data_IF_529618714931
#
_entry.id   IF_529618714931
#
_cell.length_a   1.000
_cell.length_b   1.000
_cell.length_c   1.000
_cell.angle_alpha   90.00
_cell.angle_beta   90.00
_cell.angle_gamma   90.00
#
_symmetry.space_group_name_H-M   'P 1'
#
loop_
_entity.id
_entity.type
_entity.pdbx_description
1 polymer ?
#
# COMPACT_ATOMS: atom_id res chain seq x y z
N UNK A 1 51.25 -28.24 -18.18
CA UNK A 1 50.22 -28.91 -16.80
C UNK A 1 49.10 -28.58 -17.71
N UNK A 2 47.77 -28.82 -17.74
CA UNK A 2 46.87 -27.98 -17.45
C UNK A 2 45.91 -27.59 -16.74
N UNK A 3 45.85 -26.28 -16.83
CA UNK A 3 45.08 -25.54 -15.79
C UNK A 3 43.89 -25.27 -16.70
N UNK A 4 42.39 -25.56 -15.32
CA UNK A 4 41.04 -25.18 -16.05
C UNK A 4 40.58 -23.77 -15.37
N UNK A 5 40.15 -23.05 -15.90
CA UNK A 5 39.67 -21.86 -15.35
C UNK A 5 37.98 -22.01 -15.26
N UNK A 6 37.21 -21.94 -14.28
CA UNK A 6 35.99 -21.27 -14.00
C UNK A 6 35.27 -20.08 -14.64
N UNK A 7 34.69 -20.24 -15.90
CA UNK A 7 34.28 -19.08 -16.22
C UNK A 7 33.18 -18.22 -16.01
N UNK A 8 32.80 -18.85 -14.78
CA UNK A 8 31.63 -18.27 -13.97
C UNK A 8 32.25 -17.48 -12.60
N UNK A 9 33.64 -18.05 -12.46
CA UNK A 9 34.22 -17.11 -10.74
C UNK A 9 35.69 -17.08 -10.69
N UNK A 10 36.39 -17.55 -12.10
CA UNK A 10 37.66 -17.48 -12.21
C UNK A 10 38.43 -18.38 -10.97
N UNK A 11 38.05 -19.82 -10.34
CA UNK A 11 38.83 -20.23 -9.63
C UNK A 11 39.26 -21.69 -10.93
N UNK A 12 40.65 -21.67 -10.64
CA UNK A 12 41.36 -22.35 -11.01
C UNK A 12 41.59 -23.57 -10.64
N UNK A 13 41.51 -24.65 -11.36
CA UNK A 13 41.74 -26.31 -11.33
C UNK A 13 43.01 -26.31 -11.66
N UNK A 14 44.06 -26.51 -10.73
CA UNK A 14 45.36 -27.15 -10.81
C UNK A 14 45.94 -28.33 -11.02
N UNK A 15 45.77 -28.98 -11.92
CA UNK A 15 46.04 -30.72 -11.85
C UNK A 15 47.44 -30.71 -11.23
N UNK A 16 48.55 -29.95 -11.33
CA UNK A 16 49.55 -30.20 -10.41
C UNK A 16 49.50 -29.94 -8.92
N UNK A 17 48.35 -29.41 -8.40
CA UNK A 17 48.53 -29.06 -6.93
C UNK A 17 47.39 -29.51 -6.61
N UNK A 18 46.05 -30.06 -7.03
CA UNK A 18 44.97 -30.69 -6.63
C UNK A 18 45.26 -32.36 -6.45
N UNK A 19 44.34 -32.89 -5.40
CA UNK A 19 44.55 -34.16 -5.31
C UNK A 19 43.99 -34.90 -6.16
N UNK A 20 43.00 -34.27 -6.98
CA UNK A 20 42.31 -35.51 -8.24
C UNK A 20 42.69 -34.71 -9.89
N UNK A 21 42.42 -35.25 -10.83
CA UNK A 21 43.38 -34.57 -12.03
C UNK A 21 41.90 -34.16 -12.68
N UNK A 22 41.97 -33.26 -13.43
CA UNK A 22 40.86 -32.48 -14.39
C UNK A 22 39.84 -33.62 -14.92
N UNK A 23 40.33 -34.69 -15.38
CA UNK A 23 39.64 -35.90 -16.51
C UNK A 23 39.25 -37.13 -15.07
N UNK A 24 39.84 -36.82 -13.98
CA UNK A 24 39.34 -38.13 -12.89
C UNK A 24 37.89 -37.13 -12.27
N UNK A 25 37.94 -35.97 -12.60
CA UNK A 25 36.58 -35.66 -11.63
C UNK A 25 35.49 -36.32 -12.16
N UNK A 26 34.42 -36.51 -11.41
CA UNK A 26 33.13 -36.98 -11.72
C UNK A 26 32.24 -36.10 -12.80
N UNK A 27 31.29 -36.40 -13.28
CA UNK A 27 30.66 -35.61 -14.70
C UNK A 27 29.64 -34.34 -13.76
N UNK A 28 29.32 -34.99 -12.88
CA UNK A 28 28.96 -34.22 -11.48
C UNK A 28 29.41 -33.36 -11.00
N UNK A 29 30.75 -33.78 -11.14
CA UNK A 29 31.68 -32.55 -10.12
C UNK A 29 31.66 -30.81 -10.43
N UNK A 30 31.07 -29.60 -9.36
CA UNK A 30 30.82 -28.95 -9.17
C UNK A 30 31.98 -27.62 -8.93
N UNK A 31 32.14 -26.66 -9.43
CA UNK A 31 33.34 -25.40 -9.16
C UNK A 31 32.90 -25.36 -7.35
N UNK A 32 33.47 -25.51 -6.34
CA UNK A 32 33.49 -25.69 -4.74
C UNK A 32 33.85 -24.00 -4.77
N UNK A 33 33.63 -23.03 -5.81
CA UNK A 33 33.53 -22.16 -5.86
C UNK A 33 32.53 -20.85 -5.71
N UNK A 34 31.71 -21.43 -6.96
CA UNK A 34 30.08 -20.64 -7.45
C UNK A 34 29.18 -21.69 -7.97
N UNK A 35 29.38 -23.36 -7.77
CA UNK A 35 28.71 -24.57 -7.98
C UNK A 35 28.93 -24.26 -9.32
N UNK A 36 29.10 -23.88 -10.67
CA UNK A 36 28.81 -23.98 -11.77
C UNK A 36 29.69 -25.44 -12.04
N UNK A 37 28.52 -26.38 -13.31
CA UNK A 37 29.37 -27.34 -13.52
C UNK A 37 30.73 -27.46 -14.54
N UNK A 38 31.46 -28.56 -14.26
CA UNK A 38 32.54 -28.93 -14.65
C UNK A 38 32.83 -28.57 -16.39
N UNK A 39 31.48 -28.42 -16.99
CA UNK A 39 31.89 -27.84 -18.39
C UNK A 39 31.67 -26.27 -18.10
N UNK A 40 31.66 -25.59 -17.24
CA UNK A 40 31.88 -23.71 -17.01
C UNK A 40 33.15 -23.82 -17.64
N UNK A 41 34.40 -24.32 -17.38
CA UNK A 41 35.45 -24.60 -17.45
C UNK A 41 36.24 -24.40 -18.86
N UNK A 42 36.91 -23.54 -18.73
CA UNK A 42 38.52 -23.96 -20.32
C UNK A 42 39.68 -24.30 -19.50
N UNK A 43 39.75 -24.19 -20.59
CA UNK A 43 41.94 -25.20 -20.46
C UNK A 43 42.45 -23.66 -20.89
N UNK A 44 43.32 -23.46 -20.13
CA UNK A 44 44.39 -22.52 -19.95
C UNK A 44 45.41 -23.01 -20.26
N UNK A 45 46.43 -22.95 -21.31
CA UNK A 45 47.81 -23.11 -21.57
C UNK A 45 48.44 -22.55 -20.81
N UNK A 46 49.78 -22.91 -20.05
CA UNK A 46 50.67 -22.41 -19.30
C UNK A 46 51.83 -21.30 -19.39
N UNK A 47 51.73 -20.53 -20.72
CA UNK A 47 52.76 -19.66 -21.07
C UNK A 47 51.89 -18.00 -20.66
N UNK A 48 50.88 -17.94 -20.36
CA UNK A 48 50.30 -17.14 -19.89
C UNK A 48 50.09 -16.59 -18.88
N UNK A 49 50.78 -17.42 -17.85
CA UNK A 49 50.83 -16.99 -16.30
C UNK A 49 52.16 -16.53 -15.51
N UNK A 50 52.95 -15.71 -16.54
CA UNK A 50 54.20 -15.26 -15.77
C UNK A 50 53.65 -13.92 -15.19
N UNK A 51 52.24 -13.38 -15.56
CA UNK A 51 52.16 -11.87 -15.27
C UNK A 51 51.11 -11.39 -14.21
N UNK A 52 50.89 -12.55 -13.34
CA UNK A 52 49.45 -12.76 -12.33
C UNK A 52 49.77 -12.64 -11.27
N UNK A 53 51.05 -11.83 -10.62
CA UNK A 53 51.38 -11.38 -9.39
C UNK A 53 50.32 -10.22 -8.82
N UNK A 54 49.82 -9.79 -9.74
CA UNK A 54 48.57 -8.73 -9.14
C UNK A 54 47.31 -8.98 -9.03
N UNK A 55 46.98 -10.51 -9.63
CA UNK A 55 45.49 -10.44 -9.54
C UNK A 55 44.96 -11.49 -8.24
N UNK A 56 45.75 -11.33 -7.14
CA UNK A 56 45.46 -11.75 -5.99
C UNK A 56 44.39 -11.54 -5.30
N UNK A 57 44.00 -10.36 -5.27
CA UNK A 57 43.28 -9.74 -4.69
C UNK A 57 41.97 -9.14 -5.33
N UNK A 58 41.96 -9.15 -6.75
CA UNK A 58 40.41 -8.97 -7.42
C UNK A 58 39.85 -10.49 -7.45
N UNK A 59 40.30 -11.28 -7.21
CA UNK A 59 39.59 -13.32 -7.42
C UNK A 59 38.64 -13.10 -5.79
N UNK A 60 39.26 -12.45 -4.94
CA UNK A 60 38.90 -12.53 -3.95
C UNK A 60 37.56 -12.62 -3.54
N UNK A 61 37.54 -10.97 -4.27
CA UNK A 61 36.29 -10.39 -4.35
C UNK A 61 34.84 -11.10 -4.86
N UNK A 62 35.17 -11.75 -5.91
CA UNK A 62 34.88 -12.13 -6.90
C UNK A 62 33.78 -13.04 -6.71
N UNK A 63 34.56 -14.55 -5.71
CA UNK A 63 34.01 -15.34 -4.82
C UNK A 63 33.10 -15.16 -3.68
N UNK A 64 33.61 -13.75 -2.92
CA UNK A 64 32.89 -13.27 -1.82
C UNK A 64 31.46 -12.76 -2.29
N UNK A 65 31.26 -11.83 -3.27
CA UNK A 65 30.02 -11.60 -3.95
C UNK A 65 29.32 -13.06 -4.63
N UNK A 66 29.59 -13.65 -5.61
CA UNK A 66 28.73 -14.68 -5.29
C UNK A 66 28.45 -15.49 -4.77
N UNK A 67 28.98 -15.87 -3.17
CA UNK A 67 28.79 -16.43 -2.30
C UNK A 67 27.95 -15.50 -1.33
N UNK A 68 27.64 -14.09 -1.35
CA UNK A 68 26.55 -13.08 -0.84
C UNK A 68 25.48 -13.03 -1.57
N UNK A 69 25.44 -13.00 -2.92
CA UNK A 69 24.50 -12.96 -3.61
C UNK A 69 23.08 -14.48 -3.56
N UNK A 70 23.98 -15.90 -3.35
CA UNK A 70 23.34 -16.64 -3.17
C UNK A 70 22.44 -16.96 -1.67
N UNK A 71 23.50 -16.50 -0.54
CA UNK A 71 22.41 -16.18 0.68
C UNK A 71 21.66 -15.27 0.58
N UNK A 72 21.81 -14.00 0.22
CA UNK A 72 20.53 -13.35 -0.36
C UNK A 72 19.41 -14.06 -0.91
N UNK A 73 20.17 -14.52 -2.09
CA UNK A 73 18.68 -15.57 -2.78
C UNK A 73 18.16 -16.44 -1.66
N UNK A 74 18.47 -17.38 -0.92
CA UNK A 74 18.00 -18.36 0.43
C UNK A 74 17.28 -17.05 1.01
N UNK A 75 17.36 -15.89 1.81
CA UNK A 75 17.07 -15.34 2.37
C UNK A 75 15.58 -14.62 1.85
N UNK A 76 15.84 -14.34 0.44
CA UNK A 76 14.87 -13.55 0.17
C UNK A 76 13.42 -14.87 -0.39
N UNK A 77 13.78 -16.24 -1.15
CA UNK A 77 13.03 -17.03 -1.10
C UNK A 77 12.41 -17.60 0.18
N UNK A 78 13.09 -17.70 1.53
CA UNK A 78 12.30 -18.37 2.41
C UNK A 78 11.21 -17.10 3.34
N UNK A 79 11.89 -15.37 2.92
CA UNK A 79 10.57 -14.51 3.47
C UNK A 79 9.92 -14.44 2.75
N UNK A 80 9.99 -14.65 1.38
CA UNK A 80 8.63 -14.55 0.36
C UNK A 80 7.99 -15.66 0.63
N UNK A 81 8.22 -17.23 0.92
CA UNK A 81 7.39 -17.99 1.09
C UNK A 81 6.72 -18.02 2.93
N UNK A 82 7.41 -16.92 4.03
CA UNK A 82 6.54 -17.01 4.97
C UNK A 82 5.66 -15.78 4.69
N UNK A 83 6.00 -14.99 3.70
CA UNK A 83 4.54 -13.80 3.70
C UNK A 83 3.67 -14.53 2.67
N UNK A 84 3.84 -15.30 1.93
CA UNK A 84 3.02 -16.13 1.25
C UNK A 84 2.23 -16.94 2.19
N UNK A 85 2.79 -17.69 2.76
CA UNK A 85 1.71 -18.43 3.85
C UNK A 85 1.23 -17.74 4.90
N UNK A 86 1.42 -16.59 5.08
CA UNK A 86 0.65 -15.70 6.03
C UNK A 86 -0.42 -14.55 5.24
N UNK A 87 -0.15 -14.44 3.84
CA UNK A 87 -1.07 -13.65 3.63
C UNK A 87 -2.40 -13.93 2.56
N UNK A 88 -1.97 -15.46 2.00
CA UNK A 88 -2.78 -16.09 1.26
C UNK A 88 -4.18 -16.73 1.92
N UNK A 89 -3.83 -17.23 3.03
CA UNK A 89 -5.36 -17.32 3.85
C UNK A 89 -6.16 -16.67 3.90
N UNK A 90 -5.84 -14.90 4.06
CA UNK A 90 -6.32 -13.84 4.71
C UNK A 90 -7.46 -13.38 3.48
N UNK A 91 -7.12 -14.03 1.73
CA UNK A 91 -7.71 -13.56 0.65
C UNK A 91 -9.13 -14.50 0.82
N UNK A 92 -8.69 -15.42 1.40
CA UNK A 92 -10.27 -16.25 1.51
C UNK A 92 -11.19 -15.51 2.37
N UNK A 93 -10.90 -14.73 3.44
CA UNK A 93 -11.57 -14.68 4.30
C UNK A 93 -11.85 -12.71 3.92
N UNK A 94 -11.61 -12.48 2.95
CA UNK A 94 -12.31 -11.46 1.88
C UNK A 94 -13.31 -11.30 0.77
N UNK A 95 -15.08 -11.16 1.47
CA UNK A 95 -15.97 -11.10 0.71
C UNK A 95 -16.58 -10.11 0.14
N UNK A 96 -15.24 -8.70 0.00
CA UNK A 96 -15.74 -7.47 -0.37
C UNK A 96 -14.75 -6.96 -1.48
N UNK A 97 -15.25 -6.29 -2.49
CA UNK A 97 -14.16 -5.98 -3.62
C UNK A 97 -12.73 -4.86 -3.13
N UNK A 98 -11.45 -5.57 -3.56
CA UNK A 98 -10.74 -5.05 -3.53
C UNK A 98 -10.37 -3.70 -3.30
N UNK A 99 -9.52 -2.93 -2.69
CA UNK A 99 -9.45 -1.57 -2.80
C UNK A 99 -8.28 -1.82 -4.34
N UNK A 100 -8.41 -0.98 -5.26
CA UNK A 100 -7.27 -0.80 -6.18
C UNK A 100 -5.43 -0.77 -6.07
N UNK A 101 -5.15 -0.70 -4.75
CA UNK A 101 -4.32 -0.65 -3.87
C UNK A 101 -3.96 -2.03 -3.46
N UNK A 102 -5.05 -2.82 -2.84
CA UNK A 102 -4.90 -3.80 -2.90
C UNK A 102 -4.15 -5.15 -3.76
N UNK A 103 -5.46 -4.91 -5.10
CA UNK A 103 -5.26 -5.57 -6.39
C UNK A 103 -3.76 -5.39 -6.81
N UNK A 104 -2.81 -4.25 -6.74
CA UNK A 104 -1.54 -4.25 -7.47
C UNK A 104 -0.80 -4.84 -6.34
N UNK A 105 -1.10 -4.42 -5.14
CA UNK A 105 -0.02 -5.57 -3.84
C UNK A 105 -0.67 -7.03 -4.18
N UNK A 106 -1.26 -7.74 -4.70
CA UNK A 106 -1.29 -8.64 -4.58
C UNK A 106 -0.42 -9.42 -6.09
N UNK A 107 -1.05 -8.52 -7.29
CA UNK A 107 -0.49 -8.88 -8.64
C UNK A 107 0.78 -8.70 -8.69
N UNK A 108 1.41 -7.97 -7.55
CA UNK A 108 2.94 -7.73 -7.97
C UNK A 108 3.71 -8.67 -7.31
N UNK A 109 3.01 -8.95 -5.93
CA UNK A 109 3.35 -10.55 -5.29
C UNK A 109 3.43 -11.93 -5.40
N UNK A 110 2.59 -12.05 -6.59
CA UNK A 110 2.10 -13.25 -7.84
C UNK A 110 3.27 -12.96 -8.72
N UNK A 111 3.64 -11.28 -9.30
CA UNK A 111 4.41 -11.86 -10.20
C UNK A 111 5.80 -12.09 -9.93
N UNK A 112 6.56 -11.70 -8.48
CA UNK A 112 7.19 -11.63 -8.29
C UNK A 112 7.64 -13.39 -8.03
N UNK A 113 6.61 -14.10 -7.38
CA UNK A 113 6.40 -15.40 -6.90
C UNK A 113 6.79 -16.00 -8.46
N UNK A 114 6.22 -16.37 -9.55
CA UNK A 114 5.98 -16.38 -10.85
C UNK A 114 7.17 -16.33 -11.49
N UNK A 115 8.31 -15.18 -11.43
CA UNK A 115 9.53 -14.95 -11.68
C UNK A 115 10.16 -15.85 -10.78
N UNK A 116 9.98 -15.86 -9.55
CA UNK A 116 10.99 -16.57 -8.73
C UNK A 116 10.81 -17.91 -9.53
N UNK A 117 9.96 -19.05 -9.70
CA UNK A 117 9.86 -20.23 -9.66
C UNK A 117 10.44 -20.64 -11.18
N UNK A 118 10.09 -19.14 -12.28
CA UNK A 118 10.62 -19.41 -13.78
C UNK A 118 12.30 -19.44 -13.29
N UNK A 119 12.40 -18.34 -12.29
CA UNK A 119 14.07 -18.53 -12.23
C UNK A 119 14.80 -19.92 -11.59
N UNK A 120 14.34 -20.03 -10.93
CA UNK A 120 14.85 -21.62 -10.00
C UNK A 120 14.46 -23.01 -11.61
N UNK A 121 13.19 -22.89 -12.02
CA UNK A 121 13.13 -23.63 -12.97
C UNK A 121 14.42 -24.07 -13.83
N UNK A 122 14.31 -22.51 -14.12
CA UNK A 122 15.20 -22.43 -15.63
C UNK A 122 16.90 -22.51 -15.13
N UNK A 123 17.52 -22.18 -13.79
CA UNK A 123 18.72 -22.71 -13.10
C UNK A 123 18.60 -24.57 -13.06
N UNK A 124 17.57 -25.07 -12.84
CA UNK A 124 17.58 -26.52 -12.08
C UNK A 124 17.83 -27.06 -13.82
N UNK A 125 16.84 -27.13 -14.38
CA UNK A 125 16.32 -27.58 -15.48
C UNK A 125 16.68 -27.54 -16.71
N UNK A 126 17.00 -26.16 -17.40
CA UNK A 126 17.41 -25.54 -18.72
C UNK A 126 18.54 -24.92 -18.56
N UNK A 127 19.66 -25.47 -18.49
CA UNK A 127 20.55 -25.16 -18.11
C UNK A 127 21.51 -24.21 -19.48
N UNK A 128 21.03 -24.11 -20.44
CA UNK A 128 21.43 -23.99 -21.91
C UNK A 128 20.87 -22.48 -22.04
N UNK A 129 20.03 -21.88 -21.08
CA UNK A 129 18.99 -20.63 -20.99
C UNK A 129 19.44 -19.73 -19.87
N UNK A 130 20.43 -20.04 -19.43
CA UNK A 130 20.73 -19.63 -17.92
C UNK A 130 21.72 -18.42 -18.17
N UNK A 131 22.75 -18.39 -19.48
CA UNK A 131 23.63 -16.75 -19.55
C UNK A 131 22.95 -15.99 -19.90
N UNK A 132 21.67 -16.13 -20.46
CA UNK A 132 20.89 -14.31 -21.06
C UNK A 132 19.81 -14.21 -19.94
N UNK A 133 18.76 -15.35 -19.87
CA UNK A 133 17.86 -15.27 -18.90
C UNK A 133 18.15 -15.13 -17.41
N UNK A 134 18.40 -15.33 -17.00
CA UNK A 134 18.98 -15.58 -15.37
C UNK A 134 19.32 -13.80 -14.84
N UNK A 135 20.17 -13.13 -15.29
CA UNK A 135 19.96 -12.07 -15.02
C UNK A 135 18.81 -10.99 -15.17
N UNK A 136 18.42 -10.85 -16.58
CA UNK A 136 16.85 -10.01 -16.65
C UNK A 136 15.53 -10.79 -15.89
N UNK A 137 15.97 -11.93 -15.41
CA UNK A 137 14.83 -12.28 -14.04
C UNK A 137 15.51 -11.84 -12.75
N UNK A 138 16.87 -11.78 -12.71
CA UNK A 138 17.06 -11.51 -11.46
C UNK A 138 17.03 -9.99 -11.11
N UNK A 139 17.07 -9.07 -12.41
CA UNK A 139 16.55 -7.65 -12.19
C UNK A 139 15.39 -7.23 -12.37
N UNK A 140 14.72 -7.78 -12.88
CA UNK A 140 13.11 -7.69 -12.81
C UNK A 140 12.40 -8.19 -11.55
N UNK A 141 13.36 -9.22 -10.71
CA UNK A 141 12.35 -9.86 -9.50
C UNK A 141 13.27 -8.36 -8.68
N UNK A 142 14.02 -7.88 -7.91
CA UNK A 142 14.71 -6.60 -7.60
C UNK A 142 13.66 -5.77 -7.51
N UNK A 143 13.17 -5.10 -9.11
CA UNK A 143 12.55 -3.76 -9.10
C UNK A 143 11.19 -4.37 -8.30
N UNK A 144 11.14 -5.05 -9.06
CA UNK A 144 9.75 -5.59 -8.69
C UNK A 144 9.31 -5.84 -7.05
N UNK A 145 9.84 -6.56 -6.51
CA UNK A 145 10.45 -5.42 -5.09
C UNK A 145 10.65 -4.60 -4.37
N UNK A 146 11.23 -3.92 -4.96
CA UNK A 146 11.46 -2.74 -4.73
C UNK A 146 10.06 -1.45 -4.80
N UNK A 147 9.59 -1.96 -6.36
CA UNK A 147 8.31 -1.13 -6.34
C UNK A 147 7.18 -1.40 -5.16
N UNK A 148 6.92 -2.86 -4.93
CA UNK A 148 6.10 -4.08 -3.72
C UNK A 148 6.24 -2.80 -2.26
N UNK A 149 7.67 -2.70 -1.81
CA UNK A 149 8.10 -2.30 -0.76
C UNK A 149 7.58 -0.64 -0.39
N UNK A 150 7.97 0.20 -2.00
CA UNK A 150 8.13 1.76 -2.13
C UNK A 150 6.37 1.32 -2.10
N UNK A 151 5.51 0.71 -2.77
CA UNK A 151 3.74 1.15 -2.65
C UNK A 151 3.26 0.40 -0.91
N UNK A 152 4.10 -0.31 -0.30
CA UNK A 152 3.43 -1.17 0.72
C UNK A 152 3.91 -0.04 1.96
N UNK A 153 4.88 -0.01 2.20
CA UNK A 153 5.72 0.60 3.49
C UNK A 153 5.48 2.11 3.62
N UNK A 154 5.12 3.23 2.89
CA UNK A 154 4.73 4.32 3.12
C UNK A 154 3.29 4.28 3.93
N UNK A 155 2.34 3.39 3.89
CA UNK A 155 0.92 3.24 3.75
C UNK A 155 1.01 2.95 5.82
N UNK A 156 1.86 1.58 5.99
CA UNK A 156 2.21 0.84 6.69
C UNK A 156 2.97 1.91 7.75
N UNK A 157 3.72 2.57 7.46
CA UNK A 157 4.70 3.36 7.95
C UNK A 157 3.40 4.78 8.71
N UNK A 158 2.74 5.27 7.80
CA UNK A 158 1.87 6.34 8.00
C UNK A 158 0.84 5.57 9.11
N UNK A 159 0.75 4.32 9.23
CA UNK A 159 -0.76 3.66 10.30
C UNK A 159 0.20 3.47 11.59
N UNK A 160 1.21 2.92 11.64
CA UNK A 160 2.22 2.74 12.67
C UNK A 160 2.52 3.93 13.13
N UNK A 161 3.04 5.00 12.64
CA UNK A 161 3.00 6.17 13.04
C UNK A 161 1.66 7.48 13.86
N UNK A 162 0.75 7.32 13.24
CA UNK A 162 -0.56 7.64 13.80
C UNK A 162 -1.26 7.01 14.95
N UNK A 163 -0.81 5.68 14.82
CA UNK A 163 -1.32 4.88 16.34
C UNK A 163 0.15 4.90 17.21
N UNK A 164 1.25 5.31 16.96
CA UNK A 164 2.09 5.77 17.95
C UNK A 164 2.12 7.20 18.56
N UNK A 165 1.18 8.02 17.71
CA UNK A 165 0.55 9.31 19.00
C UNK A 165 -0.04 8.96 19.72
N UNK A 166 -0.91 7.46 19.95
CA UNK A 166 -2.22 7.43 21.00
C UNK A 166 -1.24 6.96 21.99
N UNK A 167 -0.02 6.71 21.86
CA UNK A 167 0.54 6.00 22.99
C UNK A 167 1.76 7.22 23.62
N UNK A 168 1.43 8.65 23.34
CA UNK A 168 2.46 9.50 23.52
C UNK A 168 2.07 10.13 25.40
N UNK A 169 3.10 10.43 26.43
CA UNK A 169 2.84 10.79 27.63
C UNK A 169 1.63 11.69 28.08
N UNK A 170 2.02 12.55 27.06
CA UNK A 170 0.40 13.58 26.90
C UNK A 170 -1.04 13.05 26.50
N UNK A 171 -0.93 12.10 25.78
CA UNK A 171 -2.21 11.21 25.26
C UNK A 171 -2.63 10.28 26.64
N UNK A 172 -1.65 9.69 27.19
CA UNK A 172 -1.55 8.83 28.36
C UNK A 172 -2.48 9.59 29.60
N UNK A 173 -1.65 10.49 30.13
CA UNK A 173 -2.25 11.53 31.05
C UNK A 173 -3.74 12.44 30.68
N UNK A 174 -3.82 12.59 29.47
CA UNK A 174 -5.34 12.47 29.03
C UNK A 174 -6.60 12.21 28.95
N UNK A 175 -6.15 10.89 28.49
CA UNK A 175 -7.14 9.42 29.08
C UNK A 175 -7.20 9.16 30.13
N UNK A 176 -6.23 8.90 31.02
CA UNK A 176 -6.41 8.94 32.67
C UNK A 176 -7.39 9.95 32.88
N UNK A 177 -7.14 11.21 32.86
CA UNK A 177 -8.05 12.59 33.33
C UNK A 177 -9.85 12.17 33.02
N UNK A 178 -9.64 11.81 32.13
CA UNK A 178 -10.85 11.63 30.98
C UNK A 178 -11.74 10.06 31.59
N UNK A 179 -10.75 9.26 31.99
CA UNK A 179 -11.08 8.32 32.84
C UNK A 179 -11.64 8.53 34.11
N UNK A 180 -11.10 9.63 34.78
CA UNK A 180 -11.54 9.73 36.27
C UNK A 180 -12.71 10.27 35.98
N UNK A 181 -13.71 10.65 34.87
CA UNK A 181 -15.25 11.23 35.08
C UNK A 181 -15.75 9.68 35.28
N UNK A 182 -15.39 8.54 34.94
CA UNK A 182 -16.43 7.53 35.08
C UNK A 182 -16.19 6.95 36.33
N UNK A 183 -16.03 7.90 37.43
CA UNK A 183 -15.75 7.20 39.39
C UNK A 183 -15.06 6.01 39.21
N UNK A 184 -14.20 5.88 38.34
CA UNK A 184 -12.87 5.21 38.13
C UNK A 184 -11.53 5.32 39.53
N UNK A 185 -11.29 4.77 40.40
CA UNK A 185 -10.09 4.79 41.62
C UNK A 185 -9.07 5.85 40.38
N UNK A 186 -8.29 6.64 40.97
CA UNK A 186 -7.08 7.14 40.41
C UNK A 186 -6.14 6.46 39.61
N UNK A 187 -5.79 5.40 40.72
CA UNK A 187 -4.83 4.48 40.74
C UNK A 187 -5.11 3.37 39.19
N UNK A 188 -6.41 3.16 39.03
CA UNK A 188 -6.95 2.32 38.01
C UNK A 188 -7.07 3.26 36.48
N UNK A 189 -7.49 4.47 37.06
CA UNK A 189 -7.24 5.55 35.70
C UNK A 189 -6.14 5.07 34.70
N UNK A 190 -5.21 5.72 35.79
CA UNK A 190 -3.57 5.86 35.21
C UNK A 190 -3.46 4.26 34.50
N UNK A 191 -3.50 2.93 35.62
CA UNK A 191 -3.06 1.76 34.91
C UNK A 191 -3.75 1.22 32.80
N UNK A 192 -4.79 1.61 33.27
CA UNK A 192 -6.03 1.66 31.82
C UNK A 192 -5.55 2.55 31.00
N UNK A 193 -4.72 3.99 31.56
CA UNK A 193 -4.33 4.58 30.21
C UNK A 193 -3.20 3.99 29.89
N UNK A 194 -2.22 3.76 31.16
CA UNK A 194 -0.91 2.70 29.80
C UNK A 194 -1.20 2.30 28.70
N UNK A 195 0.63 2.61 28.21
CA UNK A 195 0.11 1.89 26.45
C UNK A 195 0.07 0.40 26.56
N UNK A 196 0.56 -0.59 27.26
CA UNK A 196 0.17 -2.03 27.08
C UNK A 196 -1.33 -1.70 27.39
N UNK A 197 -2.23 -1.41 28.26
CA UNK A 197 -3.39 -1.39 28.66
C UNK A 197 -4.17 -0.79 27.08
N UNK A 198 -3.82 0.24 26.21
CA UNK A 198 -4.05 0.83 25.20
C UNK A 198 -4.37 -0.15 24.31
N UNK A 199 -3.26 -0.88 24.07
CA UNK A 199 -2.84 -2.35 23.22
C UNK A 199 -3.62 -3.13 23.04
N UNK A 200 -4.11 -3.79 24.62
CA UNK A 200 -4.75 -4.72 25.10
C UNK A 200 -6.29 -4.11 24.53
N UNK A 201 -6.94 -2.55 24.71
CA UNK A 201 -7.76 -2.05 24.27
C UNK A 201 -8.18 -2.34 22.65
N UNK A 202 -7.42 -1.91 22.28
CA UNK A 202 -7.31 -2.24 20.87
C UNK A 202 -7.23 -3.92 20.13
N UNK A 203 -6.86 -4.69 20.57
CA UNK A 203 -7.10 -5.73 20.61
C UNK A 203 -8.44 -6.65 20.67
N UNK A 204 -9.17 -6.12 21.51
CA UNK A 204 -10.42 -6.61 21.88
C UNK A 204 -11.23 -5.77 21.12
N UNK A 205 -10.99 -4.53 20.77
CA UNK A 205 -12.24 -3.56 19.78
C UNK A 205 -12.09 -4.61 18.43
N UNK A 206 -10.72 -5.04 17.87
CA UNK A 206 -10.15 -5.31 16.68
C UNK A 206 -11.15 -7.06 16.61
N UNK A 207 -10.84 -7.83 17.62
CA UNK A 207 -11.58 -9.07 17.44
C UNK A 207 -12.83 -9.38 17.95
N UNK A 208 -13.66 -8.69 18.96
CA UNK A 208 -15.07 -8.54 19.48
C UNK A 208 -16.10 -7.47 19.00
N UNK A 209 -15.40 -6.59 18.61
CA UNK A 209 -16.17 -5.33 18.25
C UNK A 209 -16.39 -4.95 16.61
N UNK A 210 -15.90 -4.92 15.61
CA UNK A 210 -15.32 -4.96 14.43
C UNK A 210 -16.43 -6.32 13.82
N UNK A 211 -16.53 -7.41 14.21
CA UNK A 211 -17.40 -8.24 13.96
C UNK A 211 -18.50 -8.19 13.17
N UNK A 212 -19.50 -7.22 13.81
CA UNK A 212 -20.91 -7.49 13.48
C UNK A 212 -20.99 -6.13 12.94
N UNK A 213 -20.19 -4.77 13.21
CA UNK A 213 -20.61 -3.41 12.39
C UNK A 213 -19.52 -2.95 12.10
N UNK A 214 -18.94 -1.80 11.07
CA UNK A 214 -18.11 -0.69 11.12
C UNK A 214 -18.13 0.17 11.86
N UNK A 215 -16.73 0.62 12.89
CA UNK A 215 -16.45 1.64 14.07
C UNK A 215 -16.87 3.02 13.74
N UNK A 216 -16.65 3.37 12.45
CA UNK A 216 -16.94 5.01 11.51
C UNK A 216 -18.51 5.17 11.95
N UNK A 217 -19.50 4.12 11.97
CA UNK A 217 -20.84 4.34 12.56
C UNK A 217 -21.43 4.94 13.73
N UNK A 218 -20.71 3.84 14.50
CA UNK A 218 -20.26 4.44 16.27
C UNK A 218 -19.92 6.08 17.13
N UNK A 219 -18.35 6.04 15.87
CA UNK A 219 -18.05 7.25 16.25
C UNK A 219 -18.45 8.70 16.04
N UNK A 220 -19.99 8.67 14.81
CA UNK A 220 -19.92 9.79 14.33
C UNK A 220 -20.38 10.93 14.71
N UNK A 221 -20.46 10.47 16.45
CA UNK A 221 -21.31 11.48 17.03
C UNK A 221 -20.44 11.68 18.20
N UNK A 222 -19.80 12.99 18.34
CA UNK A 222 -19.11 13.10 19.93
C UNK A 222 -19.77 12.01 21.10
N UNK A 223 -18.80 11.88 22.12
CA UNK A 223 -19.18 11.00 23.06
C UNK A 223 -18.38 11.16 24.34
N UNK A 224 -18.89 11.61 25.29
CA UNK A 224 -18.02 11.51 26.67
C UNK A 224 -17.41 10.17 26.93
N UNK A 225 -16.86 10.31 27.64
CA UNK A 225 -15.94 8.71 28.33
C UNK A 225 -17.57 8.06 29.21
N UNK A 226 -18.23 8.82 29.82
CA UNK A 226 -19.63 7.57 30.45
C UNK A 226 -20.21 7.27 29.35
N UNK A 227 -20.45 8.19 28.45
CA UNK A 227 -21.38 7.54 26.89
C UNK A 227 -20.42 6.11 26.29
N UNK A 228 -18.85 6.41 26.30
CA UNK A 228 -18.14 5.29 25.70
C UNK A 228 -18.65 3.93 27.22
N UNK A 229 -18.46 4.09 27.83
CA UNK A 229 -18.46 2.90 29.05
C UNK A 229 -20.00 2.26 28.99
N UNK A 230 -20.94 3.13 29.04
CA UNK A 230 -22.10 2.69 28.66
C UNK A 230 -22.48 1.73 27.24
N UNK A 231 -21.90 2.19 26.45
CA UNK A 231 -21.82 1.51 24.73
C UNK A 231 -21.14 0.53 25.28
N UNK A 232 -19.89 0.56 25.79
CA UNK A 232 -19.35 -1.27 25.90
C UNK A 232 -20.14 -1.63 26.44
N UNK A 233 -20.81 -1.21 27.33
CA UNK A 233 -21.47 -2.21 28.68
C UNK A 233 -22.63 -2.64 27.30
N UNK A 234 -23.52 -2.08 26.49
CA UNK A 234 -24.47 -2.40 26.12
C UNK A 234 -24.39 -3.25 24.99
N UNK A 235 -23.00 -3.80 24.61
CA UNK A 235 -22.94 -4.14 23.38
C UNK A 235 -22.04 -5.51 24.00
N UNK A 236 -21.53 -5.65 25.31
CA UNK A 236 -21.00 -6.76 26.19
C UNK A 236 -22.18 -7.63 26.29
N UNK A 237 -23.35 -6.98 26.84
CA UNK A 237 -24.24 -7.47 27.06
C UNK A 237 -25.00 -8.29 25.43
N UNK A 238 -24.73 -7.96 24.68
CA UNK A 238 -25.05 -8.34 23.15
C UNK A 238 -24.35 -9.72 22.66
N UNK A 239 -23.08 -9.59 23.33
CA UNK A 239 -22.38 -10.65 23.01
C UNK A 239 -22.67 -12.29 23.27
N UNK A 240 -22.71 -13.15 22.37
CA UNK A 240 -22.48 -14.34 22.42
C UNK A 240 -22.29 -14.98 23.18
N UNK A 241 -22.90 -16.04 24.08
CA UNK A 241 -22.85 -17.10 24.88
C UNK A 241 -21.90 -17.80 25.10
N UNK A 242 -20.96 -17.53 23.78
CA UNK A 242 -19.74 -18.60 23.69
C UNK A 242 -18.53 -17.55 24.20
N UNK A 243 -18.56 -16.28 24.08
CA UNK A 243 -17.82 -15.39 24.37
C UNK A 243 -17.90 -13.89 25.09
N UNK A 244 -18.43 -14.45 26.10
CA UNK A 244 -19.18 -12.96 26.38
C UNK A 244 -18.00 -12.13 27.10
N UNK A 245 -17.37 -10.96 26.60
CA UNK A 245 -17.08 -9.82 27.07
C UNK A 245 -16.84 -9.40 28.37
N UNK A 246 -15.95 -9.50 29.10
CA UNK A 246 -15.89 -9.58 30.97
C UNK A 246 -15.49 -8.21 31.37
N UNK A 247 -15.79 -7.48 32.31
CA UNK A 247 -15.56 -6.40 32.73
C UNK A 247 -13.70 -5.90 32.79
N UNK A 248 -13.14 -6.73 32.65
CA UNK A 248 -11.68 -6.51 32.15
C UNK A 248 -11.30 -5.87 31.20
N UNK A 249 -11.71 -6.37 30.13
CA UNK A 249 -12.06 -6.08 28.68
C UNK A 249 -12.67 -4.91 28.38
N UNK A 250 -13.92 -5.36 28.99
CA UNK A 250 -14.81 -3.66 28.54
C UNK A 250 -14.31 -2.28 28.86
N UNK A 251 -13.11 -2.30 30.00
CA UNK A 251 -12.56 -1.12 30.59
C UNK A 251 -11.61 -0.79 29.72
N UNK A 252 -10.55 -2.00 29.41
CA UNK A 252 -9.81 -1.68 28.16
C UNK A 252 -10.01 -1.18 27.43
N UNK A 253 -11.35 -1.53 26.31
CA UNK A 253 -11.71 -1.30 25.02
C UNK A 253 -12.37 0.27 25.13
N UNK A 254 -12.49 0.52 26.69
CA UNK A 254 -12.91 1.99 26.86
C UNK A 254 -11.88 2.59 26.80
N UNK A 255 -10.99 3.03 27.41
CA UNK A 255 -9.89 3.63 27.49
C UNK A 255 -9.29 3.65 26.38
N UNK A 256 -9.44 2.61 25.25
CA UNK A 256 -8.93 2.91 23.82
C UNK A 256 -9.55 3.65 23.11
N UNK A 257 -11.19 3.65 23.40
CA UNK A 257 -11.60 4.03 22.38
C UNK A 257 -11.55 5.83 22.80
N UNK A 258 -11.39 6.14 24.14
CA UNK A 258 -11.58 7.54 24.87
C UNK A 258 -10.08 7.78 24.05
N UNK A 259 -9.16 6.60 23.91
CA UNK A 259 -7.24 7.23 23.38
C UNK A 259 -7.90 7.98 21.92
N UNK A 260 -8.79 6.88 20.86
CA UNK A 260 -8.83 7.18 19.89
C UNK A 260 -9.46 8.63 19.82
N UNK A 261 -10.42 8.81 20.38
CA UNK A 261 -12.03 8.97 19.46
C UNK A 261 -11.36 10.66 19.38
N UNK A 262 -10.56 11.81 19.61
CA UNK A 262 -10.38 12.91 18.51
C UNK A 262 -9.91 12.79 17.56
N UNK A 263 -9.13 11.84 17.16
CA UNK A 263 -8.83 11.87 15.37
C UNK A 263 -9.74 10.87 14.78
N UNK A 264 -10.85 9.95 15.58
CA UNK A 264 -11.72 9.37 14.37
C UNK A 264 -12.85 10.87 14.84
N UNK A 265 -13.29 11.62 15.78
CA UNK A 265 -14.16 12.99 15.31
C UNK A 265 -13.41 13.07 14.31
N UNK A 266 -12.37 14.19 14.12
CA UNK A 266 -11.89 14.54 12.98
C UNK A 266 -12.53 13.98 11.54
N UNK A 267 -11.77 12.26 11.50
CA UNK A 267 -12.09 12.21 10.39
C UNK A 267 -13.86 11.61 9.90
N UNK A 268 -14.67 11.53 10.78
CA UNK A 268 -15.91 11.97 10.92
C UNK A 268 -16.49 13.28 10.40
N UNK A 269 -16.11 14.55 11.02
CA UNK A 269 -16.43 15.52 10.72
C UNK A 269 -15.85 16.02 9.21
N UNK A 270 -14.82 15.49 8.92
CA UNK A 270 -14.29 16.22 7.67
C UNK A 270 -14.99 15.46 6.19
N UNK A 271 -15.35 14.06 7.41
CA UNK A 271 -17.15 13.02 5.98
C UNK A 271 -18.06 14.00 5.51
N UNK A 272 -19.00 13.80 7.09
CA UNK A 272 -20.24 14.67 7.33
C UNK A 272 -19.86 15.88 5.94
N UNK A 273 -18.81 17.21 6.37
CA UNK A 273 -18.50 18.22 5.68
C UNK A 273 -18.62 18.00 4.19
N UNK A 274 -17.82 17.12 3.81
CA UNK A 274 -17.98 16.31 2.23
C UNK A 274 -19.29 16.57 2.07
N UNK A 275 -20.35 15.37 2.81
CA UNK A 275 -21.38 15.19 2.13
C UNK A 275 -21.85 16.33 2.02
N UNK A 276 -22.32 17.27 3.53
CA UNK A 276 -23.29 18.11 3.19
C UNK A 276 -22.70 19.16 2.07
N UNK A 277 -21.27 19.34 1.40
CA UNK A 277 -21.55 19.85 0.63
C UNK A 277 -21.78 19.71 -1.08
N UNK A 278 -21.31 18.19 -0.76
CA UNK A 278 -22.09 17.36 -1.92
C UNK A 278 -23.37 18.00 -2.26
N UNK A 279 -24.13 17.78 -1.24
CA UNK A 279 -25.79 17.78 -1.11
C UNK A 279 -26.31 19.01 -1.11
N UNK A 280 -25.28 20.36 -0.84
CA UNK A 280 -25.66 21.68 -1.19
C UNK A 280 -25.65 21.58 -2.48
N UNK A 281 -24.41 21.07 -3.04
CA UNK A 281 -23.90 21.37 -4.95
C UNK A 281 -25.01 20.90 -5.59
N UNK A 282 -25.70 19.67 -5.18
CA UNK A 282 -27.21 18.92 -5.13
C UNK A 282 -28.25 20.08 -5.62
N UNK A 283 -28.44 20.66 -4.52
CA UNK A 283 -29.50 21.41 -4.32
C UNK A 283 -29.49 22.87 -5.06
N UNK A 284 -27.87 23.22 -5.45
CA UNK A 284 -27.77 24.26 -6.07
C UNK A 284 -27.62 23.70 -7.72
N UNK A 285 -27.16 22.24 -7.91
CA UNK A 285 -27.84 21.97 -9.09
C UNK A 285 -28.98 21.88 -9.89
N UNK A 286 -30.50 21.66 -8.70
CA UNK A 286 -31.40 21.59 -9.07
C UNK A 286 -32.27 23.06 -9.02
N UNK A 287 -31.46 23.86 -7.77
CA UNK A 287 -31.37 25.67 -8.42
C UNK A 287 -31.59 25.72 -10.09
N UNK A 288 -30.34 25.71 -10.33
CA UNK A 288 -30.39 25.67 -12.03
C UNK A 288 -31.43 25.55 -12.66
N UNK A 289 -32.04 24.83 -12.54
CA UNK A 289 -33.38 24.06 -13.07
C UNK A 289 -34.18 25.03 -13.54
N UNK A 290 -34.44 26.14 -12.36
CA UNK A 290 -35.22 27.86 -12.91
C UNK A 290 -34.29 28.46 -13.14
N UNK A 291 -34.98 29.26 -14.43
CA UNK A 291 -33.97 30.51 -14.80
C UNK A 291 -33.99 31.45 -14.10
N UNK A 292 -32.90 32.29 -12.98
CA UNK A 292 -32.60 33.65 -12.37
C UNK A 292 -33.32 34.47 -12.74
N UNK A 293 -34.16 35.10 -11.87
CA UNK A 293 -34.93 36.46 -12.17
C UNK A 293 -33.49 37.21 -12.23
N UNK A 294 -33.05 37.66 -12.24
CA UNK A 294 -31.58 38.60 -12.43
C UNK A 294 -29.88 38.11 -13.14
N UNK A 295 -29.94 38.87 -13.84
CA UNK A 295 -28.47 38.19 -14.65
C UNK A 295 -27.16 38.31 -13.72
N UNK A 296 -26.89 37.14 -13.69
CA UNK A 296 -25.83 37.34 -12.93
C UNK A 296 -24.44 38.01 -13.43
N UNK A 297 -23.41 38.90 -13.08
CA UNK A 297 -22.31 39.10 -13.66
C UNK A 297 -21.74 38.22 -14.12
N UNK A 298 -20.97 38.20 -15.35
CA UNK A 298 -20.25 37.65 -16.07
C UNK A 298 -18.96 38.01 -16.77
N UNK A 299 -18.29 37.45 -15.98
CA UNK A 299 -16.43 37.68 -16.29
C UNK A 299 -16.19 36.45 -17.28
N UNK A 300 -16.00 36.26 -18.48
CA UNK A 300 -15.17 35.48 -19.27
C UNK A 300 -14.36 34.98 -18.77
N UNK A 301 -13.43 35.64 -18.32
CA UNK A 301 -11.86 35.07 -18.03
C UNK A 301 -12.04 34.94 -17.00
N UNK A 302 -12.73 35.06 -15.62
CA UNK A 302 -13.11 34.19 -14.26
C UNK A 302 -13.49 33.15 -14.77
N UNK A 303 -14.80 32.86 -15.88
CA UNK A 303 -15.65 31.72 -16.08
C UNK A 303 -15.06 30.35 -16.73
N UNK A 304 -13.89 30.78 -17.71
CA UNK A 304 -12.60 29.82 -18.38
C UNK A 304 -12.02 29.23 -17.06
N UNK A 305 -11.61 30.06 -16.27
CA UNK A 305 -10.46 29.85 -14.94
C UNK A 305 -11.20 28.83 -14.06
N UNK A 306 -12.44 28.87 -13.84
CA UNK A 306 -13.74 28.37 -13.10
C UNK A 306 -13.79 27.07 -13.81
N UNK A 307 -13.82 26.84 -15.46
CA UNK A 307 -14.30 25.55 -15.98
C UNK A 307 -12.85 24.78 -16.04
N UNK A 308 -11.67 25.36 -16.07
CA UNK A 308 -10.41 24.67 -16.13
C UNK A 308 -10.21 24.01 -14.84
N UNK A 309 -10.24 24.83 -13.80
CA UNK A 309 -10.38 24.47 -12.19
C UNK A 309 -11.28 23.18 -11.79
N UNK A 310 -12.64 23.42 -12.17
CA UNK A 310 -13.72 22.29 -11.61
C UNK A 310 -13.76 21.42 -12.69
N UNK A 311 -13.51 21.43 -13.62
CA UNK A 311 -14.21 20.12 -14.87
C UNK A 311 -12.72 19.38 -15.18
N UNK A 312 -11.48 19.98 -15.26
CA UNK A 312 -10.57 19.04 -15.07
C UNK A 312 -9.85 18.33 -13.64
N UNK A 313 -10.95 18.56 -12.67
CA UNK A 313 -10.59 17.65 -11.48
C UNK A 313 -10.48 16.28 -11.66
N UNK A 314 -10.98 15.71 -12.13
CA UNK A 314 -11.29 14.15 -12.32
C UNK A 314 -11.17 13.47 -13.63
N UNK A 315 -11.20 14.21 -14.49
CA UNK A 315 -10.55 13.92 -15.71
C UNK A 315 -10.22 15.20 -16.94
N UNK A 316 -9.43 14.86 -17.97
CA UNK A 316 -9.14 16.13 -18.63
C UNK A 316 -10.12 16.62 -19.41
N UNK A 317 -9.65 17.55 -19.83
CA UNK A 317 -10.69 18.71 -20.45
C UNK A 317 -11.06 18.38 -22.27
N UNK A 318 -10.59 17.45 -22.78
CA UNK A 318 -10.27 17.19 -23.76
C UNK A 318 -12.02 16.40 -24.47
N UNK A 319 -12.48 16.55 -23.63
CA UNK A 319 -13.90 15.03 -23.76
C UNK A 319 -14.57 16.35 -24.66
N UNK A 320 -14.70 17.28 -24.09
CA UNK A 320 -15.89 18.69 -24.24
C UNK A 320 -15.50 18.91 -25.80
N UNK A 321 -14.08 18.63 -26.17
CA UNK A 321 -13.72 19.27 -27.29
C UNK A 321 -13.86 18.18 -28.53
N UNK A 322 -14.48 16.75 -28.16
CA UNK A 322 -14.68 16.06 -28.64
C UNK A 322 -16.40 15.46 -28.64
N UNK A 323 -17.04 15.92 -27.71
CA UNK A 323 -18.80 16.03 -27.99
C UNK A 323 -18.92 17.39 -26.86
N UNK A 324 -19.19 18.30 -27.94
CA UNK A 324 -19.28 19.65 -27.42
C UNK A 324 -20.97 19.83 -26.76
N UNK A 325 -21.40 20.17 -26.07
CA UNK A 325 -22.95 20.56 -25.88
C UNK A 325 -23.29 21.32 -27.11
N UNK A 326 -24.35 21.01 -27.63
CA UNK A 326 -25.24 21.60 -28.50
C UNK A 326 -26.15 22.81 -28.48
N UNK A 327 -26.78 22.80 -26.93
CA UNK A 327 -27.06 23.79 -26.59
C UNK A 327 -26.94 24.62 -25.18
N UNK A 328 -27.60 25.25 -24.70
CA UNK A 328 -27.34 25.58 -23.06
C UNK A 328 -28.14 24.88 -22.68
N UNK A 329 -29.15 23.86 -23.00
CA UNK A 329 -29.62 22.92 -22.35
C UNK A 329 -28.89 21.87 -22.19
N UNK A 330 -27.89 21.45 -23.02
CA UNK A 330 -26.79 20.09 -22.85
C UNK A 330 -25.96 20.57 -22.13
N UNK A 331 -25.18 21.36 -22.15
CA UNK A 331 -24.49 22.11 -21.38
C UNK A 331 -24.68 22.30 -19.97
N UNK A 332 -26.08 22.77 -19.40
CA UNK A 332 -26.66 22.25 -18.00
C UNK A 332 -26.74 20.61 -17.83
N UNK A 333 -27.23 20.03 -18.96
CA UNK A 333 -27.21 18.31 -18.45
C UNK A 333 -25.37 17.72 -18.06
N UNK A 334 -24.86 18.51 -18.81
CA UNK A 334 -23.41 18.00 -18.42
C UNK A 334 -22.53 18.75 -17.15
N UNK A 335 -23.26 19.69 -16.67
CA UNK A 335 -22.97 20.10 -15.37
C UNK A 335 -23.69 19.49 -14.39
N UNK A 336 -24.63 19.15 -14.39
CA UNK A 336 -25.64 18.72 -13.74
C UNK A 336 -25.12 16.97 -13.38
N UNK A 337 -24.48 16.12 -14.27
CA UNK A 337 -23.99 14.96 -13.84
C UNK A 337 -22.93 14.93 -13.40
N UNK A 338 -22.12 15.90 -13.77
CA UNK A 338 -20.94 15.86 -13.10
C UNK A 338 -21.05 16.61 -11.22
N UNK A 339 -22.02 17.33 -10.86
CA UNK A 339 -22.64 17.31 -9.62
C UNK A 339 -22.84 16.13 -9.22
N UNK A 340 -23.87 15.33 -9.99
CA UNK A 340 -24.44 13.90 -9.32
C UNK A 340 -23.08 12.73 -8.84
N UNK A 341 -22.36 13.15 -9.73
CA UNK A 341 -21.22 12.68 -9.85
C UNK A 341 -19.85 12.84 -8.84
N UNK A 342 -19.81 13.80 -8.31
CA UNK A 342 -19.56 14.27 -7.26
C UNK A 342 -18.67 16.03 -7.17
N UNK A 343 -18.96 16.51 -8.07
CA UNK A 343 -18.98 17.72 -8.28
C UNK A 343 -18.96 18.78 -7.21
N UNK A 344 -18.12 19.60 -6.71
CA UNK A 344 -18.30 20.43 -5.49
C UNK A 344 -18.87 21.84 -6.09
N UNK A 345 -19.59 22.35 -6.15
CA UNK A 345 -19.41 24.13 -6.74
C UNK A 345 -21.03 24.97 -5.78
N UNK A 346 -20.86 26.22 -6.13
CA UNK A 346 -22.11 26.75 -5.82
C UNK A 346 -22.79 26.84 -7.08
N UNK A 347 -23.96 27.69 -6.44
CA UNK A 347 -25.47 27.98 -7.73
C UNK A 347 -24.66 29.10 -8.89
N UNK A 348 -23.82 29.91 -8.49
CA UNK A 348 -23.18 31.34 -9.16
C UNK A 348 -21.87 30.48 -10.02
N UNK A 349 -21.47 29.50 -9.13
CA UNK A 349 -20.03 28.76 -9.92
C UNK A 349 -21.19 28.27 -11.25
N UNK A 350 -21.87 27.10 -11.08
CA UNK A 350 -22.62 26.13 -11.72
C UNK A 350 -23.18 27.27 -12.69
N UNK A 351 -23.85 28.30 -12.54
CA UNK A 351 -24.61 29.18 -13.68
C UNK A 351 -23.50 29.88 -14.73
N UNK A 352 -22.65 30.22 -14.35
CA UNK A 352 -21.08 30.72 -14.79
C UNK A 352 -20.77 29.64 -15.71
N UNK A 353 -20.38 28.49 -15.02
CA UNK A 353 -20.28 27.00 -16.25
C UNK A 353 -20.68 27.03 -17.22
N UNK A 354 -22.36 26.54 -16.88
CA UNK A 354 -23.06 26.52 -17.56
C UNK A 354 -22.97 27.65 -18.98
N UNK A 355 -23.26 28.88 -18.75
CA UNK A 355 -22.91 29.91 -19.49
C UNK A 355 -21.63 30.06 -20.36
N UNK A 356 -20.56 29.61 -19.72
CA UNK A 356 -19.03 29.52 -20.11
C UNK A 356 -19.42 28.53 -21.53
N UNK A 357 -19.73 27.03 -20.87
CA UNK A 357 -19.63 26.21 -22.11
C UNK A 357 -20.75 26.06 -23.25
N UNK A 358 -21.72 27.20 -22.96
CA UNK A 358 -22.72 27.38 -23.90
C UNK A 358 -22.04 28.24 -24.67
N UNK A 359 -21.14 29.50 -24.37
CA UNK A 359 -20.92 30.42 -25.22
C UNK A 359 -19.61 30.08 -26.04
N UNK A 360 -19.36 29.01 -25.68
CA UNK A 360 -17.86 28.63 -25.94
C UNK A 360 -17.94 27.31 -26.76
N UNK A 361 -18.58 26.42 -26.40
CA UNK A 361 -18.63 25.42 -27.32
C UNK A 361 -19.76 25.21 -28.04
N UNK A 362 -21.05 25.88 -27.40
CA UNK A 362 -22.78 25.62 -28.36
C UNK A 362 -22.19 26.45 -29.35
N UNK A 363 -22.02 25.29 -30.65
CA UNK A 363 -22.22 26.21 -31.91
C UNK A 363 -23.63 26.75 -32.14
N UNK A 364 -23.66 27.85 -32.65
CA UNK A 364 -24.72 28.83 -32.69
C UNK A 364 -25.26 28.03 -34.43
N UNK A 365 -26.54 27.32 -34.25
CA UNK A 365 -27.20 26.82 -35.51
C UNK A 365 -27.11 28.11 -36.43
N UNK A 366 -26.18 28.08 -37.22
CA UNK A 366 -26.18 28.60 -38.45
C UNK A 366 -27.54 28.55 -39.28
#
# INVERSE_FOLDING_TARGET
MAHYVCSVCGYVHDDARAKTRWDSLPSDWTCPVCGAAKSAFQESSSEAFSDSDTKTGMFGMAGRAVMAHRMFGYVFLAIYVVLMVQMVPRLWMYQIEFPARTVLHIGLGMAIGTALLLKIAIVRFFRRLDRSLVPTLGTSLLVSSVVLIGFSVPAAFREAWATARLFTPENVQRVSDLLGQTGLEPAECQRLAQPESLRAGQRVLRQDCIACHDLRTVLARPRTPESWRQTVRRMADRTTMLNPLEEEPQWLVTAYLIAVSPQLQQSAQRLSGQQQRREQSRQAAEALVEEPEEPIAYDARAAQQLFEYKCAQCHSLALVDYVPPDSKEAARQIVLSMVDEGMEATEAELSQLVRYLTETFAQSPE
#
